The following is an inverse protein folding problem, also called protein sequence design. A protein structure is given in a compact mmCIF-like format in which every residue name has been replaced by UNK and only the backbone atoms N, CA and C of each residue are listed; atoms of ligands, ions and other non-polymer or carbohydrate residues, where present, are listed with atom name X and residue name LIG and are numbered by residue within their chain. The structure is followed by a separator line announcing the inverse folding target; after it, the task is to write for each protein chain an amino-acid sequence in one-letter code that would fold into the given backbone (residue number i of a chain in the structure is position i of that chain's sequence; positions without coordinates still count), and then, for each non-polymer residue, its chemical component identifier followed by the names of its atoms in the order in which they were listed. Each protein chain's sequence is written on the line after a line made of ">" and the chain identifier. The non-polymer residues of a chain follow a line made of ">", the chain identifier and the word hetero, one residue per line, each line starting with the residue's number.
data_IF_529788134125
#
_entry.id   IF_529788134125
#
_cell.length_a   1.000
_cell.length_b   1.000
_cell.length_c   1.000
_cell.angle_alpha   90.00
_cell.angle_beta   90.00
_cell.angle_gamma   90.00
#
_symmetry.space_group_name_H-M   'P 1'
#
loop_
_entity.id
_entity.type
_entity.pdbx_description
1 polymer ?
#
# COMPACT_ATOMS: atom_id res chain seq x y z
N UNK A 1 39.55 -63.76 2.96
CA UNK A 1 38.76 -63.19 1.77
C UNK A 1 36.70 -63.68 1.79
N UNK A 2 36.64 -62.45 3.19
CA UNK A 2 35.05 -62.11 2.34
C UNK A 2 34.74 -60.75 3.43
N UNK A 3 34.30 -59.66 2.25
CA UNK A 3 34.27 -58.01 2.55
C UNK A 3 32.59 -57.93 2.89
N UNK A 4 32.37 -57.42 4.30
CA UNK A 4 31.12 -57.05 4.55
C UNK A 4 31.14 -55.10 5.23
N UNK A 5 30.45 -54.68 4.07
CA UNK A 5 29.92 -53.12 3.84
C UNK A 5 28.83 -53.18 4.96
N UNK A 6 28.55 -52.02 5.51
CA UNK A 6 27.65 -51.61 6.38
C UNK A 6 28.15 -50.26 6.97
N UNK A 7 28.49 -48.70 6.61
CA UNK A 7 27.31 -47.73 6.51
C UNK A 7 27.18 -47.47 7.61
N UNK A 8 27.32 -46.26 8.22
CA UNK A 8 26.98 -45.41 9.28
C UNK A 8 27.17 -43.70 8.54
N UNK A 9 25.75 -43.20 8.24
CA UNK A 9 25.81 -41.52 7.79
C UNK A 9 26.27 -40.81 9.13
N UNK A 10 26.81 -40.33 8.88
CA UNK A 10 26.72 -38.74 9.88
C UNK A 10 27.08 -37.35 9.12
N UNK A 11 25.70 -37.29 9.89
CA UNK A 11 24.32 -36.08 9.22
C UNK A 11 25.14 -34.64 9.61
N UNK A 12 25.77 -34.07 8.07
CA UNK A 12 26.36 -32.76 8.29
C UNK A 12 24.91 -32.12 8.64
N UNK A 13 24.46 -31.45 9.60
CA UNK A 13 23.60 -30.76 9.53
C UNK A 13 24.41 -28.92 9.31
N UNK A 14 24.66 -28.11 8.47
CA UNK A 14 24.60 -27.21 8.36
C UNK A 14 23.24 -26.29 8.04
N UNK A 15 23.35 -25.66 9.54
CA UNK A 15 21.98 -24.54 9.99
C UNK A 15 22.75 -23.45 8.52
N UNK A 16 21.16 -22.56 7.50
CA UNK A 16 21.49 -21.60 7.12
C UNK A 16 21.82 -20.33 7.87
N UNK A 17 22.92 -19.58 8.01
CA UNK A 17 22.09 -18.07 8.52
C UNK A 17 21.63 -17.32 7.78
N UNK A 18 20.82 -16.61 8.52
CA UNK A 18 19.90 -15.49 8.72
C UNK A 18 19.85 -14.86 7.25
N UNK A 19 18.78 -15.23 6.85
CA UNK A 19 17.87 -14.21 5.78
C UNK A 19 17.71 -13.34 6.23
N UNK A 20 18.20 -12.05 6.59
CA UNK A 20 17.70 -10.67 6.82
C UNK A 20 17.34 -10.02 5.79
N UNK A 21 16.66 -9.54 5.63
CA UNK A 21 15.88 -8.88 4.72
C UNK A 21 15.16 -9.32 3.74
N UNK A 22 13.75 -10.21 3.77
CA UNK A 22 13.04 -10.30 2.76
C UNK A 22 11.65 -9.37 3.16
N UNK A 23 11.51 -8.47 3.29
CA UNK A 23 10.26 -7.49 3.33
C UNK A 23 10.57 -5.95 2.64
N UNK A 24 10.19 -6.03 1.27
CA UNK A 24 9.59 -4.98 0.82
C UNK A 24 8.13 -4.72 1.59
N UNK A 25 7.63 -3.79 2.38
CA UNK A 25 6.64 -3.45 2.89
C UNK A 25 5.60 -2.56 1.04
N UNK A 26 5.32 -3.33 0.29
CA UNK A 26 4.31 -2.75 -0.72
C UNK A 26 3.22 -2.67 0.38
N UNK A 27 3.16 -1.72 1.32
CA UNK A 27 1.83 -1.60 1.54
C UNK A 27 0.69 -0.66 1.28
N UNK A 28 0.13 -1.34 0.88
CA UNK A 28 -1.43 -0.28 0.36
C UNK A 28 -1.88 0.55 0.95
N UNK A 29 -1.93 2.24 0.10
CA UNK A 29 -1.91 3.35 1.10
C UNK A 29 -3.53 3.15 1.63
N UNK A 30 -3.54 3.65 2.68
CA UNK A 30 -4.71 3.79 3.62
C UNK A 30 -5.64 4.36 3.33
N UNK A 31 -5.68 5.01 1.81
CA UNK A 31 -7.12 5.65 1.10
C UNK A 31 -6.92 5.69 -0.08
N UNK A 32 -7.73 5.41 -0.94
CA UNK A 32 -7.39 5.28 -2.63
C UNK A 32 -8.24 6.44 -3.41
N UNK A 33 -7.91 6.68 -4.39
CA UNK A 33 -8.62 8.01 -5.30
C UNK A 33 -9.62 7.11 -6.19
N UNK A 34 -10.76 7.18 -5.96
CA UNK A 34 -11.79 6.32 -6.66
C UNK A 34 -12.26 7.43 -7.87
N UNK A 35 -12.15 6.75 -8.96
CA UNK A 35 -12.80 7.28 -10.37
C UNK A 35 -13.86 7.67 -10.22
N UNK A 36 -14.44 8.41 -11.00
CA UNK A 36 -15.96 9.25 -11.52
C UNK A 36 -16.86 8.06 -11.90
N UNK A 37 -17.84 7.97 -11.51
CA UNK A 37 -18.78 7.08 -12.30
C UNK A 37 -19.49 7.07 -13.60
N UNK A 38 -18.36 7.88 -14.03
CA UNK A 38 -18.88 8.82 -15.80
C UNK A 38 -17.73 9.03 -16.29
N UNK A 39 -17.77 8.96 -17.56
CA UNK A 39 -16.68 9.60 -18.71
C UNK A 39 -16.34 10.68 -17.86
N UNK A 40 -14.74 11.39 -18.53
CA UNK A 40 -14.06 12.67 -17.51
C UNK A 40 -15.24 13.80 -19.01
N UNK A 41 -15.73 13.76 -20.16
CA UNK A 41 -16.24 14.73 -20.03
C UNK A 41 -18.07 14.63 -20.89
N UNK A 42 -18.41 13.87 -19.72
CA UNK A 42 -20.18 13.31 -19.48
C UNK A 42 -21.05 14.60 -19.09
N UNK A 43 -20.34 15.22 -18.53
CA UNK A 43 -20.72 16.59 -17.70
C UNK A 43 -20.66 17.61 -18.87
N UNK A 44 -20.26 18.16 -20.37
CA UNK A 44 -20.47 19.13 -20.69
C UNK A 44 -21.98 18.96 -21.16
N UNK A 45 -22.09 20.53 -21.47
CA UNK A 45 -21.44 21.68 -21.51
C UNK A 45 -20.92 22.65 -20.11
N UNK A 46 -21.98 21.99 -19.17
CA UNK A 46 -22.02 22.23 -18.00
C UNK A 46 -21.05 22.47 -16.88
N UNK A 47 -20.03 21.29 -17.29
CA UNK A 47 -18.61 21.42 -16.86
C UNK A 47 -17.63 20.70 -17.78
N UNK A 48 -16.37 21.02 -18.48
CA UNK A 48 -15.75 21.21 -19.05
C UNK A 48 -14.86 20.01 -18.93
N UNK A 49 -14.24 18.80 -19.51
CA UNK A 49 -13.69 17.84 -18.99
C UNK A 49 -12.57 17.91 -18.58
N UNK A 50 -11.60 19.27 -18.98
CA UNK A 50 -10.52 19.70 -18.51
C UNK A 50 -10.70 20.56 -16.63
N UNK A 51 -11.58 20.34 -16.61
CA UNK A 51 -12.18 21.01 -15.23
C UNK A 51 -11.71 19.82 -14.32
N UNK A 52 -12.95 18.64 -15.09
CA UNK A 52 -12.32 16.92 -14.00
C UNK A 52 -11.30 16.81 -14.17
N UNK A 53 -10.26 16.88 -15.02
CA UNK A 53 -9.17 16.42 -15.55
C UNK A 53 -8.16 17.11 -14.52
N UNK A 54 -8.11 18.42 -14.25
CA UNK A 54 -7.60 19.06 -13.12
C UNK A 54 -8.12 18.53 -11.70
N UNK A 55 -9.38 18.75 -11.45
CA UNK A 55 -9.94 18.72 -10.43
C UNK A 55 -9.79 17.09 -9.99
N UNK A 56 -10.10 16.03 -10.61
CA UNK A 56 -10.10 15.32 -10.28
C UNK A 56 -8.96 14.00 -10.35
N UNK A 57 -7.72 14.66 -11.52
CA UNK A 57 -6.72 13.88 -11.80
C UNK A 57 -5.68 14.48 -11.29
N UNK A 58 -5.77 15.92 -10.36
CA UNK A 58 -4.39 16.62 -9.96
C UNK A 58 -5.00 17.10 -8.99
N UNK A 59 -5.99 17.67 -8.07
CA UNK A 59 -6.12 18.48 -6.52
C UNK A 59 -6.83 17.25 -5.97
N UNK A 60 -8.22 16.20 -6.22
CA UNK A 60 -8.44 15.52 -5.45
C UNK A 60 -7.07 14.12 -5.53
N UNK A 61 -6.37 13.95 -6.23
CA UNK A 61 -5.34 13.04 -5.75
C UNK A 61 -4.16 13.78 -5.68
N UNK A 62 -3.88 14.70 -5.31
CA UNK A 62 -2.77 15.26 -4.23
C UNK A 62 -3.28 15.84 -2.87
N UNK A 63 -4.41 15.44 -2.63
CA UNK A 63 -5.64 15.86 -1.04
C UNK A 63 -4.66 14.50 -0.45
N UNK A 64 -5.03 13.29 -1.52
CA UNK A 64 -4.72 11.89 -0.88
C UNK A 64 -3.73 11.13 -0.49
N UNK A 65 -2.86 11.73 -1.42
CA UNK A 65 -1.69 11.29 -1.22
C UNK A 65 -0.70 12.38 -0.46
N UNK A 66 -1.18 13.47 -0.09
CA UNK A 66 -0.55 14.05 1.42
C UNK A 66 -1.44 13.23 2.52
N UNK A 67 -2.70 12.88 2.73
CA UNK A 67 -3.70 12.54 3.71
C UNK A 67 -2.24 11.02 3.84
N UNK A 68 -2.24 9.78 2.77
CA UNK A 68 -1.89 9.12 3.10
C UNK A 68 0.10 9.17 3.74
N UNK A 69 0.24 10.30 3.51
CA UNK A 69 1.62 10.59 3.66
C UNK A 69 1.51 10.87 5.76
N UNK A 70 0.59 11.40 5.43
CA UNK A 70 0.31 12.44 7.02
C UNK A 70 -0.26 11.13 7.52
N UNK A 71 -0.98 10.05 7.88
CA UNK A 71 -1.23 9.19 8.38
C UNK A 71 -0.44 8.30 8.36
N UNK A 72 0.37 7.59 7.82
CA UNK A 72 1.23 6.35 7.77
C UNK A 72 2.04 6.53 9.29
N UNK A 73 2.00 5.59 9.76
CA UNK A 73 2.50 5.40 10.87
C UNK A 73 2.10 5.69 12.49
N UNK A 74 0.87 6.59 11.98
CA UNK A 74 0.25 7.50 13.17
C UNK A 74 -1.12 5.97 13.51
N UNK A 75 -1.86 6.55 14.92
CA UNK A 75 -2.47 5.92 15.04
C UNK A 75 -4.01 6.07 14.11
N UNK A 76 -3.63 6.99 13.04
CA UNK A 76 -4.97 7.60 12.60
C UNK A 76 -4.42 6.40 11.19
N UNK A 77 -3.50 5.86 10.87
CA UNK A 77 -3.22 5.46 9.50
C UNK A 77 -4.62 3.87 9.53
N UNK A 78 -5.46 2.93 10.41
CA UNK A 78 -6.06 2.23 10.01
C UNK A 78 -7.41 3.03 10.81
N UNK A 79 -7.80 3.93 10.66
CA UNK A 79 -8.87 4.83 10.52
C UNK A 79 -9.70 4.75 9.58
N UNK A 80 -11.18 5.02 9.57
CA UNK A 80 -11.70 5.46 8.45
C UNK A 80 -11.39 6.94 8.22
N UNK A 81 -12.16 7.81 7.03
CA UNK A 81 -12.30 8.69 6.95
C UNK A 81 -12.35 10.16 7.58
N UNK A 82 -13.58 9.53 7.82
CA UNK A 82 -14.66 10.63 9.07
C UNK A 82 -14.49 10.14 10.27
N UNK A 83 -13.40 9.07 10.54
CA UNK A 83 -12.77 9.65 11.91
C UNK A 83 -11.97 10.15 11.93
N UNK A 84 -10.72 10.12 10.83
CA UNK A 84 -9.57 10.80 10.83
C UNK A 84 -10.08 12.56 10.59
N UNK A 85 -11.17 12.39 10.02
CA UNK A 85 -11.93 14.21 9.80
C UNK A 85 -12.62 14.88 11.55
N UNK A 86 -13.26 13.79 12.03
CA UNK A 86 -13.55 14.24 13.60
C UNK A 86 -12.27 14.19 14.09
N UNK A 87 -11.38 13.17 14.14
CA UNK A 87 -10.30 13.33 14.78
C UNK A 87 -8.57 14.65 14.73
N UNK A 88 -9.13 15.29 13.40
CA UNK A 88 -9.00 16.82 13.28
C UNK A 88 -8.91 17.90 13.50
N UNK A 89 -10.23 17.71 13.26
CA UNK A 89 -11.06 19.37 13.73
C UNK A 89 -10.49 19.98 15.38
N UNK A 90 -9.86 21.41 14.85
CA UNK A 90 -9.63 21.99 15.81
C UNK A 90 -8.43 21.31 16.42
N UNK A 91 -7.53 20.77 16.01
CA UNK A 91 -6.09 20.46 16.50
C UNK A 91 -5.01 21.47 15.95
#
# INVERSE_FOLDING_TARGET
>A
MISIQRAIASSSRSAPLLSIFSRAMSSKPAFELKSPPYSLDALEPHMSKETLDYHWGKHHRAYLDMLNKLVTGTPLESKSLDEVVVASWNN
#
